data_IF_075607092133
#
_entry.id   IF_075607092133
#
_cell.length_a   1.000
_cell.length_b   1.000
_cell.length_c   1.000
_cell.angle_alpha   90.00
_cell.angle_beta   90.00
_cell.angle_gamma   90.00
#
_symmetry.space_group_name_H-M   'P 1'
#
loop_
_entity.id
_entity.type
_entity.pdbx_description
1 polymer ?
#
# COMPACT_ATOMS: atom_id res chain seq x y z
N UNK A 1 12.14 -11.81 35.25
CA UNK A 1 10.78 -11.63 35.03
C UNK A 1 9.79 -12.41 35.50
N UNK A 2 8.70 -12.05 35.54
CA UNK A 2 7.79 -13.05 36.25
C UNK A 2 6.43 -13.51 35.68
N UNK A 3 6.06 -14.75 35.27
CA UNK A 3 4.93 -15.35 34.46
C UNK A 3 3.42 -14.79 35.22
N UNK A 4 2.27 -15.59 34.30
CA UNK A 4 1.28 -14.94 35.13
C UNK A 4 0.78 -16.15 36.15
N UNK A 5 1.80 -16.78 36.47
CA UNK A 5 1.61 -17.68 37.89
C UNK A 5 2.79 -17.27 38.74
N UNK A 6 2.84 -15.91 39.06
CA UNK A 6 4.22 -15.14 39.64
C UNK A 6 5.83 -16.37 39.52
N UNK A 7 5.83 -16.86 38.78
CA UNK A 7 7.32 -17.97 38.64
C UNK A 7 8.30 -16.74 38.24
N UNK A 8 9.33 -17.28 38.54
CA UNK A 8 10.44 -16.25 38.03
C UNK A 8 11.69 -16.74 37.09
N UNK A 9 11.64 -15.89 35.93
CA UNK A 9 12.21 -16.48 34.65
C UNK A 9 13.87 -15.48 34.62
N UNK A 10 14.67 -15.85 34.52
CA UNK A 10 15.87 -15.31 33.71
C UNK A 10 15.42 -15.00 32.06
N UNK A 11 15.52 -14.00 31.91
CA UNK A 11 15.05 -13.77 30.26
C UNK A 11 16.22 -13.36 29.56
N UNK A 12 16.97 -13.72 28.79
CA UNK A 12 18.25 -12.89 28.15
C UNK A 12 17.20 -12.09 26.41
N UNK A 13 17.70 -10.84 26.54
CA UNK A 13 17.13 -10.41 25.41
C UNK A 13 18.67 -10.03 24.75
N UNK A 14 18.91 -10.70 23.25
CA UNK A 14 19.64 -10.47 22.44
C UNK A 14 19.82 -9.36 22.61
N UNK A 15 21.43 -9.14 22.70
CA UNK A 15 21.79 -8.00 22.43
C UNK A 15 21.90 -7.59 20.62
N UNK A 16 21.59 -7.08 20.17
CA UNK A 16 21.66 -6.08 18.95
C UNK A 16 23.20 -6.69 17.89
N UNK A 17 22.69 -7.40 17.36
CA UNK A 17 24.16 -7.97 16.70
C UNK A 17 24.61 -6.33 16.09
N UNK A 18 26.49 -5.96 16.82
CA UNK A 18 27.11 -4.90 16.40
C UNK A 18 27.04 -4.61 14.96
N UNK A 19 26.41 -3.29 14.79
CA UNK A 19 25.83 -2.65 13.32
C UNK A 19 27.07 -3.52 12.85
N UNK A 20 26.67 -4.15 11.27
CA UNK A 20 27.95 -4.66 10.74
C UNK A 20 29.13 -3.80 9.88
N UNK A 21 30.00 -3.92 9.99
CA UNK A 21 31.25 -2.86 9.76
C UNK A 21 30.83 -1.52 8.84
N UNK A 22 30.39 -0.67 9.14
CA UNK A 22 29.22 0.11 8.00
C UNK A 22 29.44 -0.17 6.93
N UNK A 23 28.38 -1.69 6.58
CA UNK A 23 27.45 -1.67 5.64
C UNK A 23 26.74 -0.61 5.86
N UNK A 24 26.90 0.58 4.73
CA UNK A 24 25.96 1.56 4.77
C UNK A 24 24.50 0.43 4.32
N UNK A 25 23.54 0.33 5.33
CA UNK A 25 22.32 -0.10 4.40
C UNK A 25 21.89 0.99 3.93
N UNK A 26 21.32 0.76 2.80
CA UNK A 26 20.82 1.63 1.57
C UNK A 26 19.03 1.76 2.05
N UNK A 27 19.59 2.54 3.34
CA UNK A 27 18.25 3.89 2.96
C UNK A 27 19.35 4.93 2.58
N UNK A 28 19.97 4.79 1.34
CA UNK A 28 20.37 5.57 0.67
C UNK A 28 19.30 6.16 0.16
N UNK A 29 18.98 7.41 -0.44
CA UNK A 29 17.92 8.06 -1.14
C UNK A 29 18.39 7.18 -2.40
N UNK A 30 17.26 6.13 -3.20
CA UNK A 30 17.66 5.93 -4.16
C UNK A 30 18.12 6.81 -5.31
N UNK A 31 18.45 6.75 -6.34
CA UNK A 31 19.28 8.13 -7.29
C UNK A 31 17.25 7.68 -8.10
N UNK A 32 17.40 8.81 -8.60
CA UNK A 32 15.77 8.94 -9.77
C UNK A 32 15.96 7.79 -10.07
N UNK A 33 17.22 7.60 -10.86
CA UNK A 33 17.38 6.33 -11.98
C UNK A 33 17.36 5.23 -11.35
N UNK A 34 17.78 4.73 -10.22
CA UNK A 34 17.10 3.53 -9.79
C UNK A 34 15.52 3.73 -9.37
N UNK A 35 14.89 4.86 -8.52
CA UNK A 35 13.53 4.37 -8.78
C UNK A 35 12.76 4.17 -10.40
N UNK A 36 13.36 4.87 -11.39
CA UNK A 36 13.04 4.89 -12.33
C UNK A 36 13.15 2.88 -13.15
N UNK A 37 14.46 2.92 -12.98
CA UNK A 37 14.47 1.03 -12.94
C UNK A 37 13.64 0.07 -12.28
N UNK A 38 13.70 0.48 -11.09
CA UNK A 38 12.46 -0.20 -10.11
C UNK A 38 11.25 -0.01 -10.69
N UNK A 39 10.42 0.84 -10.95
CA UNK A 39 9.46 1.70 -11.96
C UNK A 39 9.13 -0.11 -12.80
N UNK A 40 10.00 0.36 -13.92
CA UNK A 40 10.10 -0.40 -15.15
C UNK A 40 10.07 -2.01 -14.88
N UNK A 41 10.82 -2.46 -13.99
CA UNK A 41 10.27 -3.82 -13.50
C UNK A 41 9.17 -3.94 -13.18
N UNK A 42 8.41 -3.07 -12.34
CA UNK A 42 7.29 -2.90 -11.54
C UNK A 42 6.34 -3.50 -12.49
N UNK A 43 6.39 -2.63 -14.06
CA UNK A 43 5.56 -2.64 -15.02
C UNK A 43 5.71 -3.57 -15.39
N UNK A 44 6.99 -4.47 -15.77
CA UNK A 44 6.77 -5.86 -16.37
C UNK A 44 6.19 -6.98 -15.59
N UNK A 45 6.18 -6.64 -14.04
CA UNK A 45 5.62 -7.64 -13.58
C UNK A 45 4.21 -7.91 -13.80
N UNK A 46 3.51 -6.72 -14.02
CA UNK A 46 2.14 -6.69 -14.29
C UNK A 46 1.84 -6.90 -15.78
N UNK A 47 1.94 -7.33 -16.43
CA UNK A 47 1.93 -7.34 -17.93
C UNK A 47 0.95 -8.29 -17.75
N UNK A 48 1.11 -9.61 -16.72
CA UNK A 48 -0.16 -10.81 -16.60
C UNK A 48 -1.41 -10.16 -16.58
N UNK A 49 -1.17 -8.87 -16.25
CA UNK A 49 -2.63 -7.66 -15.80
C UNK A 49 -3.51 -7.71 -17.34
N UNK A 50 -2.64 -7.36 -18.10
CA UNK A 50 -2.86 -6.88 -19.83
C UNK A 50 -4.39 -7.94 -20.09
N UNK A 51 -4.96 -7.05 -20.94
CA UNK A 51 -6.45 -7.28 -20.98
C UNK A 51 -7.28 -8.15 -20.15
N UNK A 52 -6.94 -8.21 -19.22
CA UNK A 52 -7.45 -8.18 -17.93
C UNK A 52 -8.70 -6.98 -17.31
N UNK A 53 -9.75 -7.01 -16.91
CA UNK A 53 -10.73 -6.12 -16.12
C UNK A 53 -11.00 -6.69 -15.03
N UNK A 54 -10.92 -5.66 -13.72
CA UNK A 54 -11.71 -5.46 -12.15
C UNK A 54 -12.85 -5.27 -12.37
N UNK A 55 -13.79 -5.50 -12.01
CA UNK A 55 -14.84 -5.15 -11.41
C UNK A 55 -15.54 -5.37 -9.88
N UNK A 56 -15.52 -3.42 -9.40
CA UNK A 56 -15.65 -2.65 -7.91
C UNK A 56 -16.79 -2.22 -7.65
N UNK A 57 -17.94 -3.21 -6.84
CA UNK A 57 -19.48 -2.71 -6.81
C UNK A 57 -18.82 -2.27 -5.33
N UNK A 58 -19.40 -0.55 -5.39
CA UNK A 58 -19.11 0.12 -4.58
C UNK A 58 -20.26 1.43 -4.01
N UNK A 59 -21.49 0.88 -3.40
CA UNK A 59 -22.49 1.49 -3.12
C UNK A 59 -23.21 1.81 -4.32
N UNK A 60 -23.70 2.74 -4.64
CA UNK A 60 -24.59 2.93 -6.17
C UNK A 60 -24.08 2.78 -7.59
N UNK A 61 -22.08 3.19 -7.17
CA UNK A 61 -21.77 2.49 -8.39
C UNK A 61 -20.89 1.09 -8.70
N UNK A 62 -20.55 1.06 -9.69
CA UNK A 62 -20.02 0.31 -10.20
C UNK A 62 -18.42 0.67 -10.70
N UNK A 63 -17.30 0.33 -10.63
CA UNK A 63 -16.31 0.47 -10.86
C UNK A 63 -15.73 -0.46 -11.71
N UNK A 64 -14.94 -0.21 -13.39
CA UNK A 64 -13.99 -1.19 -13.68
C UNK A 64 -13.04 -0.94 -14.08
N UNK A 65 -11.86 -1.23 -13.89
CA UNK A 65 -10.59 -1.00 -14.62
C UNK A 65 -10.10 -2.00 -15.20
N UNK A 66 -9.61 -1.62 -16.18
CA UNK A 66 -9.12 -2.66 -17.48
C UNK A 66 -7.62 -2.11 -17.35
N UNK A 67 -6.63 -2.60 -17.11
CA UNK A 67 -4.96 -2.65 -17.37
C UNK A 67 -4.67 -2.04 -18.92
N UNK A 68 -4.17 -0.58 -18.70
CA UNK A 68 -3.71 -0.03 -19.94
C UNK A 68 -4.34 -0.39 -21.06
N UNK A 69 -5.77 0.24 -20.22
CA UNK A 69 -7.09 0.73 -21.28
C UNK A 69 -7.57 1.71 -20.74
N UNK A 70 -8.85 1.98 -20.20
CA UNK A 70 -9.36 2.57 -19.39
C UNK A 70 -9.76 2.21 -17.65
N UNK A 71 -10.29 3.94 -16.87
CA UNK A 71 -11.09 3.02 -15.64
C UNK A 71 -12.51 3.72 -16.02
N UNK A 72 -13.76 3.18 -15.88
CA UNK A 72 -15.02 3.46 -15.75
C UNK A 72 -15.83 3.29 -14.58
N UNK A 73 -16.88 4.46 -14.25
CA UNK A 73 -17.80 4.75 -13.58
C UNK A 73 -18.75 4.36 -13.81
N UNK A 74 -19.69 3.35 -13.50
CA UNK A 74 -21.06 3.22 -14.46
C UNK A 74 -22.02 2.28 -13.29
N UNK A 75 -23.46 3.11 -13.15
CA UNK A 75 -24.73 2.45 -12.39
C UNK A 75 -25.10 1.00 -12.98
N UNK A 76 -25.30 -0.08 -12.62
CA UNK A 76 -25.68 -1.67 -12.90
C UNK A 76 -27.51 -1.46 -13.21
N UNK A 77 -28.40 -0.72 -13.83
CA UNK A 77 -29.52 -1.39 -13.72
C UNK A 77 -29.89 -2.73 -13.37
N UNK A 78 -30.80 -2.77 -12.41
CA UNK A 78 -30.96 -4.36 -12.09
C UNK A 78 -32.14 -4.66 -12.76
N UNK A 79 -33.19 -3.64 -13.23
CA UNK A 79 -34.42 -4.23 -13.75
C UNK A 79 -34.23 -4.73 -14.87
N UNK A 80 -34.49 -5.86 -15.20
CA UNK A 80 -34.70 -6.99 -16.42
C UNK A 80 -33.59 -7.45 -16.34
N UNK A 81 -33.50 -8.24 -17.38
CA UNK A 81 -32.53 -9.29 -17.85
C UNK A 81 -31.08 -8.92 -17.97
N UNK A 82 -31.21 -7.58 -18.81
CA UNK A 82 -30.04 -6.59 -19.00
C UNK A 82 -29.23 -6.34 -18.05
N UNK A 83 -27.97 -6.93 -17.60
CA UNK A 83 -27.17 -6.30 -16.48
C UNK A 83 -26.14 -5.38 -17.60
N UNK A 84 -26.89 -4.02 -18.34
CA UNK A 84 -26.62 -3.36 -18.91
C UNK A 84 -25.87 -2.06 -18.20
N UNK A 85 -24.74 -1.42 -18.40
CA UNK A 85 -24.37 -0.79 -17.43
C UNK A 85 -24.84 0.81 -18.00
N UNK A 86 -25.82 1.72 -17.15
CA UNK A 86 -26.27 2.97 -17.72
C UNK A 86 -25.30 3.99 -16.65
N UNK A 87 -25.19 5.21 -17.39
CA UNK A 87 -24.04 6.63 -16.58
C UNK A 87 -22.91 6.25 -16.86
N UNK A 88 -22.63 5.73 -17.50
CA UNK A 88 -21.06 5.40 -17.91
C UNK A 88 -20.06 6.74 -17.72
N UNK A 89 -18.89 6.87 -16.67
CA UNK A 89 -18.04 8.06 -17.27
C UNK A 89 -16.75 7.41 -17.02
N UNK A 90 -15.64 8.11 -17.72
CA UNK A 90 -14.49 7.57 -17.85
C UNK A 90 -13.77 8.57 -16.58
N UNK A 91 -13.36 7.59 -15.49
CA UNK A 91 -12.23 8.69 -14.91
C UNK A 91 -10.73 8.72 -15.08
N UNK A 92 -10.63 7.82 -15.84
CA UNK A 92 -9.24 8.15 -16.72
C UNK A 92 -8.80 6.72 -17.75
N UNK A 93 -8.27 7.42 -18.70
CA UNK A 93 -7.63 6.34 -19.43
C UNK A 93 -6.04 6.25 -19.72
N UNK A 94 -5.76 5.29 -20.20
CA UNK A 94 -4.29 5.14 -20.43
C UNK A 94 -4.14 5.68 -21.50
N UNK A 95 -2.54 6.42 -21.68
CA UNK A 95 -1.70 6.96 -22.30
C UNK A 95 -0.56 6.45 -22.30
N UNK A 96 -0.19 5.79 -23.72
CA UNK A 96 1.36 4.90 -23.67
C UNK A 96 2.30 6.20 -23.42
N UNK A 97 3.53 5.97 -22.90
CA UNK A 97 4.72 6.39 -22.66
C UNK A 97 5.51 7.52 -23.72
N UNK A 98 4.96 8.90 -23.65
CA UNK A 98 5.78 9.80 -24.74
C UNK A 98 7.07 9.96 -24.07
N UNK A 99 8.07 9.84 -25.29
CA UNK A 99 9.52 10.01 -24.92
C UNK A 99 10.20 11.27 -23.78
N UNK A 100 8.72 12.07 -22.82
CA UNK A 100 9.35 12.58 -22.11
C UNK A 100 9.08 12.63 -20.76
N UNK A 101 7.89 11.59 -20.24
CA UNK A 101 7.36 11.34 -19.10
C UNK A 101 7.21 9.46 -18.53
N UNK A 102 7.43 9.55 -17.79
CA UNK A 102 7.68 7.73 -17.28
C UNK A 102 6.12 7.28 -17.22
N UNK A 103 5.90 5.93 -17.59
CA UNK A 103 4.65 5.38 -17.58
C UNK A 103 4.50 5.50 -16.17
N UNK A 104 5.32 5.06 -15.39
CA UNK A 104 4.97 4.87 -13.49
C UNK A 104 6.53 5.17 -12.81
N UNK A 105 6.27 5.62 -11.95
CA UNK A 105 6.85 5.81 -10.65
C UNK A 105 6.74 4.98 -9.45
N UNK A 106 7.72 4.99 -9.00
CA UNK A 106 7.91 4.24 -7.62
C UNK A 106 7.58 5.35 -6.15
N UNK A 107 6.88 5.34 -5.65
CA UNK A 107 6.89 6.00 -4.03
C UNK A 107 6.65 4.64 -3.47
N UNK A 108 7.06 5.32 -1.84
CA UNK A 108 7.23 4.48 -0.67
C UNK A 108 6.10 4.88 0.56
N UNK A 109 5.84 3.92 1.15
CA UNK A 109 4.73 4.32 2.15
C UNK A 109 5.31 3.28 3.60
N UNK A 110 5.60 4.06 4.59
CA UNK A 110 6.17 2.64 5.79
C UNK A 110 6.89 1.60 5.53
N UNK A 111 8.04 2.25 5.08
CA UNK A 111 9.21 1.25 4.24
C UNK A 111 8.74 0.40 2.87
N UNK A 112 7.50 0.38 2.54
CA UNK A 112 7.05 -0.62 1.52
C UNK A 112 7.16 0.25 0.46
N UNK A 113 7.44 -0.26 -0.65
CA UNK A 113 7.23 0.56 -2.07
C UNK A 113 6.17 -0.23 -2.52
N UNK A 114 5.85 1.13 -4.08
CA UNK A 114 4.61 0.46 -4.48
C UNK A 114 4.56 1.17 -5.80
N UNK A 115 4.05 1.09 -7.25
CA UNK A 115 4.35 1.28 -8.10
C UNK A 115 2.90 2.46 -8.21
N UNK A 116 2.98 3.70 -9.04
CA UNK A 116 1.80 4.54 -9.10
C UNK A 116 1.94 4.86 -10.65
N UNK A 117 0.75 4.91 -11.05
CA UNK A 117 0.54 5.86 -12.72
C UNK A 117 -0.47 6.70 -12.50
N UNK A 118 -0.72 7.48 -13.41
CA UNK A 118 -1.58 8.56 -13.43
C UNK A 118 -2.24 8.65 -14.69
N UNK A 119 -3.64 8.04 -14.79
CA UNK A 119 -4.55 8.60 -15.79
C UNK A 119 -5.11 9.74 -15.95
N UNK A 120 -5.20 10.39 -17.13
CA UNK A 120 -5.67 11.55 -17.28
C UNK A 120 -7.00 11.33 -18.54
N UNK A 121 -7.58 12.21 -18.75
CA UNK A 121 -8.54 12.56 -20.17
C UNK A 121 -10.19 11.71 -20.09
N UNK A 122 -10.46 11.91 -18.59
CA UNK A 122 -11.67 11.22 -18.27
C UNK A 122 -12.92 11.74 -18.92
N UNK A 123 -14.21 11.61 -18.37
CA UNK A 123 -15.36 12.48 -19.29
C UNK A 123 -14.57 13.75 -18.58
N UNK A 124 -15.56 14.77 -19.22
CA UNK A 124 -15.52 15.74 -18.67
C UNK A 124 -16.54 16.16 -17.30
N UNK A 125 -15.87 16.51 -16.35
CA UNK A 125 -16.31 17.14 -15.16
C UNK A 125 -17.56 18.06 -15.53
N UNK A 126 -18.53 17.71 -15.10
CA UNK A 126 -19.90 18.86 -14.55
C UNK A 126 -19.68 19.87 -14.19
N UNK A 127 -19.14 19.64 -13.05
CA UNK A 127 -19.12 21.02 -11.88
C UNK A 127 -17.59 21.77 -12.57
N UNK A 128 -16.19 21.58 -12.95
CA UNK A 128 -15.48 22.36 -13.58
C UNK A 128 -14.91 22.55 -14.77
N UNK A 129 -15.68 21.62 -15.79
CA UNK A 129 -15.45 21.38 -17.07
C UNK A 129 -14.07 20.51 -17.40
N UNK A 130 -13.62 20.60 -16.09
CA UNK A 130 -11.66 20.06 -17.16
C UNK A 130 -12.32 17.89 -16.52
N UNK A 131 -11.41 17.46 -17.59
CA UNK A 131 -11.31 15.65 -17.68
C UNK A 131 -11.13 15.18 -16.63
N UNK A 132 -11.76 13.99 -16.16
CA UNK A 132 -11.51 13.47 -14.74
C UNK A 132 -10.38 12.73 -15.12
N UNK A 133 -9.59 12.70 -13.55
CA UNK A 133 -8.32 12.35 -13.55
C UNK A 133 -8.35 11.13 -12.79
N UNK A 134 -6.83 9.77 -13.06
CA UNK A 134 -7.10 9.11 -11.49
C UNK A 134 -5.38 8.90 -11.14
N UNK A 135 -5.50 8.46 -10.08
CA UNK A 135 -4.21 8.30 -9.73
C UNK A 135 -4.15 6.77 -9.40
N UNK A 136 -3.53 5.62 -9.68
CA UNK A 136 -3.37 4.55 -9.29
C UNK A 136 -2.65 3.67 -8.72
N UNK A 137 -2.54 3.10 -8.06
CA UNK A 137 -1.74 3.11 -6.99
C UNK A 137 -1.71 1.33 -6.73
N UNK A 138 -0.80 0.53 -7.47
CA UNK A 138 -0.32 -0.76 -7.34
C UNK A 138 0.74 -1.29 -5.85
N UNK A 139 -0.22 -2.20 -4.88
CA UNK A 139 0.46 -2.80 -4.04
C UNK A 139 0.80 -4.17 -4.42
N UNK A 140 1.75 -4.15 -3.53
CA UNK A 140 2.03 -6.35 -3.32
C UNK A 140 0.91 -6.95 -2.60
N UNK A 141 0.62 -7.78 -2.49
CA UNK A 141 -0.17 -8.65 -1.87
C UNK A 141 0.02 -10.27 -2.24
N UNK A 142 0.97 -11.33 -1.44
CA UNK A 142 1.00 -12.14 -1.76
C UNK A 142 -0.70 -12.80 -2.03
N UNK A 143 -1.36 -12.93 -1.10
CA UNK A 143 -2.64 -13.30 -1.29
C UNK A 143 -3.76 -13.57 -2.38
N UNK A 144 -3.61 -12.49 -3.23
CA UNK A 144 -4.91 -11.89 -4.12
C UNK A 144 -3.78 -11.56 -5.43
N UNK A 145 -4.50 -12.28 -6.74
CA UNK A 145 -4.15 -12.16 -7.59
C UNK A 145 -4.16 -10.84 -8.07
N UNK A 146 -5.96 -10.20 -8.15
CA UNK A 146 -6.08 -8.60 -8.63
C UNK A 146 -7.12 -8.34 -7.96
N UNK A 147 -6.50 -7.36 -7.28
CA UNK A 147 -8.10 -6.62 -6.04
C UNK A 147 -8.12 -5.29 -6.22
N UNK A 148 -9.64 -4.63 -6.24
CA UNK A 148 -9.56 -3.15 -6.13
C UNK A 148 -9.38 -3.18 -4.95
N UNK A 149 -8.79 -2.70 -3.94
CA UNK A 149 -9.27 -2.22 -2.37
C UNK A 149 -9.46 -1.02 -1.91
N UNK A 150 -9.52 0.12 -2.51
CA UNK A 150 -10.10 1.20 -2.27
C UNK A 150 -10.01 1.61 -3.81
N UNK A 151 -11.38 2.85 -3.97
CA UNK A 151 -11.21 3.82 -5.03
C UNK A 151 -11.73 5.08 -3.72
N UNK A 152 -11.12 5.77 -3.95
CA UNK A 152 -12.41 7.24 -3.84
C UNK A 152 -12.26 8.62 -4.67
N UNK A 153 -12.92 9.52 -4.15
CA UNK A 153 -12.54 10.85 -4.86
C UNK A 153 -11.86 11.89 -3.51
N UNK A 154 -10.95 12.26 -4.16
CA UNK A 154 -9.64 12.93 -3.21
C UNK A 154 -10.08 13.94 -3.57
N UNK A 155 -10.43 14.59 -4.95
CA UNK A 155 -10.73 16.30 -4.75
C UNK A 155 -11.83 16.06 -6.29
N UNK A 156 -12.44 17.29 -6.38
CA UNK A 156 -13.84 17.32 -7.30
C UNK A 156 -13.02 16.70 -8.87
N UNK A 157 -13.78 15.44 -9.04
CA UNK A 157 -13.48 14.71 -10.11
C UNK A 157 -11.94 14.76 -10.64
N UNK A 158 -10.78 14.08 -9.19
CA UNK A 158 -10.03 13.30 -9.34
C UNK A 158 -10.12 12.25 -8.32
N UNK A 159 -9.57 11.22 -8.65
CA UNK A 159 -9.39 9.70 -7.71
C UNK A 159 -8.74 9.53 -7.68
N UNK A 160 -8.77 8.63 -6.76
CA UNK A 160 -7.49 7.42 -6.47
C UNK A 160 -7.91 6.43 -6.74
N UNK A 161 -7.16 5.50 -7.10
CA UNK A 161 -7.70 4.01 -6.63
C UNK A 161 -6.25 3.11 -6.31
N UNK A 162 -6.82 2.01 -5.74
CA UNK A 162 -5.50 1.13 -4.82
C UNK A 162 -6.20 0.10 -5.33
N UNK A 163 -4.91 -1.13 -5.68
CA UNK A 163 -4.97 -2.75 -6.53
C UNK A 163 -3.91 -3.40 -5.97
N UNK A 164 -4.43 -4.29 -5.34
CA UNK A 164 -3.01 -5.19 -4.69
C UNK A 164 -2.95 -6.16 -5.78
N UNK A 165 -1.94 -6.70 -5.73
CA UNK A 165 -1.81 -7.95 -6.47
C UNK A 165 -0.62 -8.48 -5.93
N UNK A 166 -0.33 -10.01 -6.66
CA UNK A 166 0.84 -10.55 -6.14
C UNK A 166 2.09 -10.09 -7.11
N UNK A 167 1.66 -9.71 -7.80
CA UNK A 167 2.29 -10.40 -9.15
C UNK A 167 3.45 -9.46 -8.61
N UNK A 168 3.49 -7.98 -8.22
CA UNK A 168 4.61 -7.17 -7.90
C UNK A 168 5.42 -8.06 -6.40
N UNK A 169 4.85 -8.68 -5.83
CA UNK A 169 5.70 -9.56 -4.93
C UNK A 169 6.79 -10.37 -5.33
N UNK A 170 7.15 -10.59 -6.60
CA UNK A 170 7.70 -11.16 -7.44
C UNK A 170 9.14 -10.80 -7.09
N UNK A 171 9.31 -9.11 -6.94
CA UNK A 171 10.50 -8.49 -6.90
C UNK A 171 10.50 -8.06 -5.14
N UNK A 172 11.13 -8.27 -4.38
CA UNK A 172 12.01 -8.33 -2.68
C UNK A 172 11.60 -6.60 -2.51
N UNK A 173 12.07 -5.85 -3.33
CA UNK A 173 11.78 -4.42 -3.33
C UNK A 173 10.29 -3.68 -3.03
N UNK A 174 9.44 -4.61 -3.33
CA UNK A 174 8.44 -4.13 -3.11
C UNK A 174 7.10 -5.10 -1.57
N UNK A 175 7.99 -5.94 -1.48
CA UNK A 175 7.92 -6.68 -0.30
C UNK A 175 8.90 -6.10 1.21
N UNK A 176 7.65 -6.47 2.05
CA UNK A 176 8.10 -5.55 3.31
C UNK A 176 9.62 -6.18 3.77
N UNK A 177 10.44 -5.96 3.78
CA UNK A 177 12.01 -6.26 4.90
C UNK A 177 11.97 -6.00 6.31
N UNK A 178 10.81 -5.66 6.97
CA UNK A 178 10.01 -5.21 7.75
C UNK A 178 9.90 -6.39 8.97
N UNK A 179 9.19 -7.52 8.51
CA UNK A 179 8.62 -8.88 8.98
C UNK A 179 9.73 -9.67 9.93
N UNK A 180 10.94 -9.27 9.74
CA UNK A 180 11.71 -10.23 10.49
C UNK A 180 12.79 -9.52 11.55
N UNK A 181 12.45 -8.31 11.66
CA UNK A 181 13.53 -8.01 12.78
C UNK A 181 13.05 -8.20 14.41
N UNK A 182 12.40 -9.42 14.34
CA UNK A 182 12.00 -9.65 15.64
C UNK A 182 12.67 -10.13 16.54
N UNK A 183 13.54 -9.98 17.31
CA UNK A 183 14.50 -11.17 18.29
C UNK A 183 13.98 -11.83 19.06
N UNK A 184 14.05 -13.25 19.24
CA UNK A 184 13.51 -13.84 20.07
C UNK A 184 14.19 -13.57 21.33
N UNK A 185 13.07 -13.36 22.68
CA UNK A 185 13.52 -13.49 23.62
C UNK A 185 13.44 -14.88 24.44
N UNK A 186 14.98 -15.11 24.73
CA UNK A 186 15.35 -16.35 25.48
C UNK A 186 14.67 -16.50 27.28
N UNK A 187 13.96 -17.15 27.56
CA UNK A 187 13.50 -17.01 29.12
C UNK A 187 13.56 -18.87 29.58
N UNK A 188 14.31 -18.73 30.70
CA UNK A 188 14.89 -19.99 31.79
C UNK A 188 14.18 -19.63 32.81
N UNK A 189 13.62 -20.56 33.25
CA UNK A 189 13.28 -20.84 34.66
C UNK A 189 14.35 -20.84 35.96
N UNK A 190 14.41 -19.31 37.05
CA UNK A 190 15.62 -18.95 37.51
C UNK A 190 15.66 -20.58 38.41
N UNK A 191 14.97 -21.27 39.08
CA UNK A 191 14.83 -22.92 39.92
C UNK A 191 16.15 -23.58 39.26
N UNK A 192 16.09 -23.42 37.98
CA UNK A 192 17.59 -24.11 37.47
C UNK A 192 18.82 -24.05 37.47
N UNK A 193 18.93 -22.01 37.59
CA UNK A 193 20.60 -22.18 37.64
C UNK A 193 21.04 -21.93 38.84
N UNK A 194 20.26 -21.97 40.12
CA UNK A 194 21.15 -22.08 41.26
C UNK A 194 21.35 -23.62 41.97
N UNK A 195 21.21 -24.50 40.61
CA UNK A 195 21.45 -25.78 41.02
C UNK A 195 23.51 -25.36 41.19
N UNK A 196 24.32 -25.66 41.95
CA UNK A 196 25.73 -25.87 42.21
C UNK A 196 25.88 -27.40 41.53
N UNK A 197 27.03 -26.59 40.25
CA UNK A 197 27.89 -27.81 38.99
C UNK A 197 28.71 -28.91 39.88
N UNK A 198 28.42 -29.64 40.85
CA UNK A 198 29.02 -30.47 41.64
C UNK A 198 27.39 -31.45 42.44
N UNK A 199 27.32 -32.14 40.84
CA UNK A 199 27.39 -34.21 41.15
C UNK A 199 27.20 -34.34 39.62
N UNK A 200 28.11 -34.94 39.06
CA UNK A 200 28.57 -36.19 38.24
C UNK A 200 28.32 -37.28 39.28
N UNK A 201 26.81 -37.85 39.56
CA UNK A 201 26.45 -38.89 39.65
C UNK A 201 25.61 -39.76 39.10
N UNK A 202 25.43 -40.42 37.99
CA UNK A 202 24.51 -41.90 38.03
C UNK A 202 23.31 -41.82 39.04
N UNK A 203 21.93 -41.67 38.09
CA UNK A 203 21.42 -42.72 37.67
C UNK A 203 20.28 -42.86 36.15
N UNK A 204 20.89 -43.59 34.96
CA UNK A 204 20.30 -43.70 33.82
C UNK A 204 19.46 -44.80 33.93
N UNK A 205 18.03 -44.58 33.79
CA UNK A 205 17.06 -46.28 33.81
C UNK A 205 17.42 -46.52 32.54
N UNK A 206 17.72 -47.48 31.72
CA UNK A 206 17.90 -47.91 30.64
C UNK A 206 16.23 -48.49 30.14
N UNK A 207 15.19 -48.28 29.33
CA UNK A 207 13.97 -48.31 29.16
C UNK A 207 13.16 -48.24 29.66
N UNK A 208 12.12 -47.42 29.25
CA UNK A 208 10.75 -47.73 28.07
C UNK A 208 9.89 -47.31 27.94
N UNK A 209 9.40 -46.58 26.63
CA UNK A 209 7.89 -46.77 25.87
C UNK A 209 8.01 -46.15 24.72
N UNK A 210 8.20 -46.97 23.13
CA UNK A 210 7.73 -46.76 22.29
C UNK A 210 6.09 -46.50 22.49
N UNK A 211 6.43 -44.78 22.04
CA UNK A 211 4.98 -44.40 21.64
C UNK A 211 5.26 -44.30 20.18
N UNK A 212 4.92 -44.93 19.29
CA UNK A 212 4.76 -45.28 17.84
C UNK A 212 3.57 -44.38 17.95
N UNK A 213 3.90 -43.23 16.80
CA UNK A 213 3.10 -42.42 16.37
C UNK A 213 2.30 -43.14 14.61
N UNK A 214 1.19 -42.97 14.60
CA UNK A 214 0.33 -43.97 13.27
C UNK A 214 0.76 -42.80 12.08
N UNK A 215 1.20 -43.19 11.22
CA UNK A 215 0.40 -42.38 10.10
C UNK A 215 -0.47 -41.97 9.61
N UNK A 216 -0.82 -40.53 10.60
CA UNK A 216 -2.05 -39.81 9.95
C UNK A 216 -1.69 -39.39 8.37
N UNK A 217 -2.23 -39.92 7.21
CA UNK A 217 -2.23 -38.87 6.08
C UNK A 217 -2.59 -37.37 6.10
N UNK A 218 -1.62 -37.09 5.13
CA UNK A 218 -1.99 -35.74 4.97
C UNK A 218 -3.39 -35.38 4.23
N UNK A 219 -3.42 -34.68 4.30
CA UNK A 219 -4.80 -33.57 3.61
C UNK A 219 -3.76 -32.46 2.94
N UNK A 220 -3.68 -32.49 1.87
CA UNK A 220 -3.96 -30.99 1.56
C UNK A 220 -5.03 -30.02 1.31
N UNK A 221 -5.83 -29.00 0.87
CA UNK A 221 -6.29 -28.06 2.03
C UNK A 221 -7.25 -28.14 2.04
N UNK A 222 -8.44 -27.82 2.77
CA UNK A 222 -9.98 -27.59 2.96
C UNK A 222 -9.98 -25.44 2.41
N UNK A 223 -9.62 -25.75 1.25
CA UNK A 223 -10.03 -24.19 1.16
C UNK A 223 -11.17 -23.85 1.81
N UNK A 224 -10.89 -22.93 3.38
CA UNK A 224 -12.09 -22.16 3.64
C UNK A 224 -11.90 -21.03 2.48
N UNK A 225 -13.11 -20.44 1.48
CA UNK A 225 -14.07 -19.73 0.98
C UNK A 225 -13.86 -18.34 1.81
N UNK A 226 -13.02 -17.73 2.29
CA UNK A 226 -13.08 -16.64 2.66
C UNK A 226 -14.52 -15.85 2.21
N UNK A 227 -15.38 -15.35 3.03
CA UNK A 227 -16.53 -14.74 2.61
C UNK A 227 -16.18 -13.65 2.10
N UNK A 228 -16.30 -13.04 0.89
CA UNK A 228 -16.35 -11.70 0.29
C UNK A 228 -16.02 -10.27 1.58
N UNK A 229 -16.79 -10.51 2.43
CA UNK A 229 -16.57 -9.70 3.89
C UNK A 229 -15.71 -9.64 4.21
N UNK A 230 -14.76 -10.93 4.60
CA UNK A 230 -13.99 -11.04 5.34
C UNK A 230 -12.27 -10.32 4.47
N UNK A 231 -12.17 -11.13 3.21
CA UNK A 231 -11.12 -10.28 2.29
C UNK A 231 -11.37 -8.82 2.25
N UNK A 232 -12.34 -8.01 2.11
CA UNK A 232 -12.76 -6.89 2.15
C UNK A 232 -11.97 -6.17 3.97
N UNK A 233 -12.44 -6.59 4.47
CA UNK A 233 -11.73 -6.47 6.50
C UNK A 233 -10.16 -6.33 5.95
N UNK A 234 -9.45 -7.38 5.93
CA UNK A 234 -8.16 -7.01 5.73
C UNK A 234 -7.28 -6.49 4.38
N UNK A 235 -8.41 -6.05 3.46
CA UNK A 235 -7.99 -5.10 2.23
C UNK A 235 -7.84 -4.02 2.87
N UNK A 236 -9.31 -3.75 3.60
CA UNK A 236 -9.41 -2.17 4.53
C UNK A 236 -8.17 -1.89 5.29
N UNK A 237 -7.72 -2.88 6.35
CA UNK A 237 -6.67 -3.33 7.43
C UNK A 237 -5.69 -2.83 6.84
N UNK A 238 -4.94 -3.28 5.65
CA UNK A 238 -3.66 -3.17 4.85
C UNK A 238 -3.73 -1.46 4.51
N UNK A 239 -4.90 -1.29 3.79
CA UNK A 239 -5.67 0.41 3.35
C UNK A 239 -5.41 1.16 4.52
N UNK A 240 -5.91 0.74 5.41
CA UNK A 240 -5.66 1.62 7.08
C UNK A 240 -4.85 2.19 6.77
N UNK A 241 -3.45 0.80 7.06
CA UNK A 241 -2.42 1.21 7.33
C UNK A 241 -1.66 2.03 6.38
N UNK A 242 -2.04 1.77 4.99
CA UNK A 242 -1.63 2.85 3.56
C UNK A 242 -1.52 4.38 4.38
N UNK A 243 -3.10 4.46 4.28
CA UNK A 243 -4.05 5.77 4.26
C UNK A 243 -3.16 6.49 5.78
N UNK A 244 -3.22 5.74 7.08
CA UNK A 244 -2.38 5.83 8.17
C UNK A 244 -1.02 6.66 7.77
N UNK A 245 -0.25 6.06 7.34
CA UNK A 245 1.61 5.96 7.13
C UNK A 245 1.50 6.87 6.03
N UNK A 246 0.44 7.55 5.29
CA UNK A 246 0.52 8.83 4.23
C UNK A 246 0.10 9.92 4.69
N UNK A 247 -1.07 9.95 5.54
CA UNK A 247 -1.39 11.18 6.25
C UNK A 247 -0.10 11.97 7.21
N UNK A 248 0.41 11.13 8.03
CA UNK A 248 1.57 11.33 8.82
C UNK A 248 2.28 12.67 8.39
N UNK A 249 2.90 12.34 6.85
CA UNK A 249 3.99 13.32 5.96
C UNK A 249 3.03 13.89 4.74
N UNK A 250 1.87 14.46 5.28
CA UNK A 250 1.14 15.75 4.46
C UNK A 250 0.43 17.00 5.57
N UNK A 251 1.87 17.39 6.36
CA UNK A 251 1.26 18.51 7.20
C UNK A 251 2.20 19.58 6.16
N UNK A 252 1.62 20.18 5.64
CA UNK A 252 2.25 21.72 5.32
C UNK A 252 2.88 22.69 6.15
N UNK A 253 4.16 22.66 6.18
CA UNK A 253 4.64 24.18 7.07
C UNK A 253 4.51 25.32 6.56
N UNK A 254 3.35 26.02 6.94
CA UNK A 254 2.83 27.18 6.13
C UNK A 254 3.59 27.92 6.66
N UNK A 255 4.22 29.01 5.98
CA UNK A 255 5.19 29.82 6.43
C UNK A 255 4.35 31.22 6.73
N UNK A 256 4.37 31.76 7.72
CA UNK A 256 3.68 32.72 8.82
C UNK A 256 4.21 34.09 7.56
N UNK A 257 3.29 34.51 6.69
CA UNK A 257 3.76 35.88 6.31
C UNK A 257 2.67 37.22 7.30
N UNK A 258 3.30 37.86 7.72
CA UNK A 258 3.53 38.40 8.28
C UNK A 258 2.70 39.81 8.19
N UNK A 259 1.89 40.33 8.48
CA UNK A 259 0.98 41.80 8.11
C UNK A 259 1.97 42.65 7.49
N UNK A 260 1.81 43.88 7.06
CA UNK A 260 1.71 45.03 6.73
C UNK A 260 0.92 45.87 6.28
N UNK A 261 0.25 46.89 6.86
CA UNK A 261 -0.96 47.31 6.12
C UNK A 261 -0.92 48.67 6.24
N UNK A 262 -1.35 49.40 5.69
CA UNK A 262 -1.36 51.30 6.22
C UNK A 262 -0.46 52.34 6.21
N UNK A 263 -0.83 52.99 5.18
CA UNK A 263 -0.70 54.41 4.73
C UNK A 263 -0.28 55.01 3.29
N UNK A 264 -0.91 55.35 2.44
CA UNK A 264 -1.05 56.72 2.54
C UNK A 264 -1.98 56.99 1.83
N UNK A 265 -3.07 58.04 1.63
CA UNK A 265 -3.41 58.37 -0.01
C UNK A 265 -3.13 59.90 -0.16
N UNK A 266 -3.62 59.71 -1.79
CA UNK A 266 -3.77 61.43 -2.04
C UNK A 266 -3.09 61.33 -3.48
N UNK A 267 -3.83 62.48 -4.14
CA UNK A 267 -3.82 62.93 -5.79
C UNK A 267 -3.91 61.79 -7.00
N UNK A 268 -5.00 61.94 -7.74
CA UNK A 268 -5.16 63.08 -8.21
C UNK A 268 -6.46 62.70 -9.61
N UNK A 269 -7.76 63.03 -9.74
CA UNK A 269 -8.29 63.10 -10.54
C UNK A 269 -7.95 63.96 -12.14
N UNK A 270 -8.84 63.90 -12.92
CA UNK A 270 -9.27 64.09 -14.25
C UNK A 270 -8.24 62.92 -15.11
N UNK A 271 -8.68 62.70 -16.74
CA UNK A 271 -9.95 63.29 -17.54
C UNK A 271 -10.18 62.02 -18.22
N UNK A 272 -11.33 62.33 -18.63
CA UNK A 272 -12.37 61.92 -19.53
C UNK A 272 -11.51 62.34 -21.35
N UNK A 273 -11.33 61.93 -22.27
CA UNK A 273 -12.44 60.43 -23.18
C UNK A 273 -11.63 60.04 -24.33
N UNK A 274 -12.36 58.91 -25.12
CA UNK A 274 -11.55 58.61 -26.40
C UNK A 274 -11.30 59.35 -27.38
N UNK A 275 -10.47 58.63 -28.68
CA UNK A 275 -10.66 58.99 -30.15
C UNK A 275 -10.45 57.49 -31.25
N UNK A 276 -11.63 57.67 -31.41
CA UNK A 276 -11.86 56.72 -32.61
C UNK A 276 -11.19 57.04 -33.83
N UNK A 277 -10.52 56.08 -34.59
CA UNK A 277 -10.64 56.27 -36.19
C UNK A 277 -9.23 56.11 -36.47
N UNK A 278 -8.48 55.42 -37.03
CA UNK A 278 -8.89 54.74 -38.74
C UNK A 278 -8.02 53.42 -38.64
#
# INVERSE_FOLDING_TARGET
MRNSHGERFLCTVPTPPPPPPEVTTPEQDLSKEDLDKIAERGLELLQPLENKCIIYPESWWTYKYCHQKDLQQYHVNMEGDNTEGTMIFYLGRFKEPSSKEPLARVQSIAGKKYLVQHWSDGTNCDLNGKPRTTEIQFHCNPNVDYQIAEIKEVSTCNYLMVILTSDLCKDPLFTNKEASLHHTIQCEPMDAVNRPLDQASTKVPPNSLDSKLPPTKNPHPRIHILNAKDGRQLADRLVAEIIRAGKDKQKPSVPQADKLAQHDDKEKQQEEEPRAEL
#
